data_IF_654369030033
#
_entry.id   IF_654369030033
#
_cell.length_a   1.000
_cell.length_b   1.000
_cell.length_c   1.000
_cell.angle_alpha   90.00
_cell.angle_beta   90.00
_cell.angle_gamma   90.00
#
_symmetry.space_group_name_H-M   'P 1'
#
loop_
_entity.id
_entity.type
_entity.pdbx_description
1 polymer ?
#
# COMPACT_ATOMS: atom_id res chain seq x y z
N UNK A 1 0.74 13.79 -17.73
CA UNK A 1 0.80 15.35 -16.93
C UNK A 1 0.25 14.70 -15.48
N UNK A 2 -0.87 14.21 -15.59
CA UNK A 2 -0.91 14.08 -13.50
C UNK A 2 -0.16 13.04 -13.16
N UNK A 3 0.22 11.85 -13.81
CA UNK A 3 1.03 10.94 -13.12
C UNK A 3 2.67 11.69 -12.99
N UNK A 4 2.88 13.08 -13.71
CA UNK A 4 4.51 13.60 -13.47
C UNK A 4 4.03 13.68 -12.11
N UNK A 5 2.76 14.48 -11.76
CA UNK A 5 2.49 15.68 -10.99
C UNK A 5 2.36 14.68 -9.69
N UNK A 6 1.73 13.30 -9.84
CA UNK A 6 1.77 12.37 -8.45
C UNK A 6 3.17 12.14 -8.28
N UNK A 7 4.19 11.78 -9.34
CA UNK A 7 5.62 11.57 -8.90
C UNK A 7 6.69 12.82 -8.43
N UNK A 8 6.10 13.91 -8.26
CA UNK A 8 6.73 15.15 -7.70
C UNK A 8 5.97 15.12 -6.40
N UNK A 9 4.69 15.01 -5.73
CA UNK A 9 3.85 15.11 -4.54
C UNK A 9 4.80 13.50 -3.77
N UNK A 10 4.73 12.48 -4.64
CA UNK A 10 5.89 10.97 -3.76
C UNK A 10 6.92 11.38 -3.51
N UNK A 11 7.58 11.98 -4.44
CA UNK A 11 8.92 12.65 -4.27
C UNK A 11 8.93 13.56 -3.08
N UNK A 12 8.37 14.42 -2.89
CA UNK A 12 8.01 15.32 -1.88
C UNK A 12 7.84 14.59 -0.26
N UNK A 13 6.57 13.93 -0.39
CA UNK A 13 6.59 13.15 0.39
C UNK A 13 7.51 11.77 1.24
N UNK A 14 8.84 11.72 0.27
CA UNK A 14 9.83 10.56 -0.07
C UNK A 14 10.97 12.03 1.45
N UNK A 15 10.69 13.09 1.05
CA UNK A 15 12.41 14.09 1.48
C UNK A 15 11.83 14.27 2.89
N UNK A 16 10.33 14.46 2.79
CA UNK A 16 10.03 15.38 4.04
C UNK A 16 9.25 13.98 5.48
N UNK A 17 9.76 12.66 5.19
CA UNK A 17 9.40 11.94 6.05
C UNK A 17 9.94 12.17 7.37
N UNK A 18 11.31 12.86 7.72
CA UNK A 18 11.87 13.21 8.59
C UNK A 18 10.53 14.29 9.53
N UNK A 19 9.94 15.13 8.72
CA UNK A 19 8.98 15.97 9.19
C UNK A 19 7.74 15.15 9.91
N UNK A 20 7.84 13.99 9.35
CA UNK A 20 6.79 12.82 9.58
C UNK A 20 6.69 12.10 11.07
N UNK A 21 8.33 11.67 10.69
CA UNK A 21 9.17 10.82 12.50
C UNK A 21 8.75 11.81 13.41
N UNK A 22 9.77 13.42 13.20
CA UNK A 22 9.93 14.02 14.04
C UNK A 22 8.60 14.20 15.46
N UNK A 23 7.27 15.10 14.39
CA UNK A 23 6.16 14.86 14.69
C UNK A 23 5.51 13.58 15.28
N UNK A 24 5.41 12.48 14.77
CA UNK A 24 5.23 11.34 15.46
C UNK A 24 5.92 11.01 16.59
N UNK A 25 7.27 11.40 17.05
CA UNK A 25 7.95 11.27 18.03
C UNK A 25 7.88 12.17 19.13
N UNK A 26 7.20 13.85 18.77
CA UNK A 26 6.79 14.74 19.97
C UNK A 26 5.74 14.14 20.15
N UNK A 27 4.50 13.92 19.65
CA UNK A 27 3.55 13.25 19.90
C UNK A 27 3.67 12.14 21.13
N UNK A 28 4.41 11.50 20.87
CA UNK A 28 4.43 10.11 22.02
C UNK A 28 5.50 10.57 23.11
N UNK A 29 6.17 12.15 22.98
CA UNK A 29 6.92 12.45 23.95
C UNK A 29 5.59 13.12 25.01
N UNK A 30 4.49 14.10 24.80
CA UNK A 30 3.56 14.41 25.50
C UNK A 30 3.26 12.58 25.90
N UNK A 31 3.30 12.72 27.29
CA UNK A 31 2.52 11.48 28.38
C UNK A 31 1.21 10.93 27.97
N UNK A 32 0.88 9.56 27.46
CA UNK A 32 -0.20 9.71 27.39
C UNK A 32 -1.08 9.79 28.74
N UNK A 33 -2.42 10.03 28.41
CA UNK A 33 -3.00 10.13 29.64
C UNK A 33 -3.73 8.81 29.94
N UNK A 34 -2.90 8.47 31.55
CA UNK A 34 -3.40 6.74 31.81
C UNK A 34 -4.19 5.92 31.28
N UNK A 35 -4.41 5.04 31.08
CA UNK A 35 -4.56 3.57 30.02
C UNK A 35 -5.90 3.56 30.81
N UNK A 36 -7.46 3.63 30.63
CA UNK A 36 -8.28 3.32 31.14
C UNK A 36 -8.17 1.66 30.70
N UNK A 37 -7.93 1.03 31.51
CA UNK A 37 -8.15 -0.51 31.84
C UNK A 37 -9.77 -0.77 30.90
N UNK A 38 -9.83 -0.53 29.41
CA UNK A 38 -10.80 -1.47 28.72
C UNK A 38 -10.50 -3.14 28.88
N UNK A 39 -11.19 -3.53 29.64
CA UNK A 39 -11.26 -4.93 29.27
C UNK A 39 -11.86 -5.35 28.16
N UNK A 40 -10.91 -5.46 27.20
CA UNK A 40 -11.22 -6.12 26.04
C UNK A 40 -11.84 -7.96 26.59
N UNK A 41 -12.84 -8.12 25.74
CA UNK A 41 -12.92 -9.02 25.64
C UNK A 41 -12.24 -10.13 24.95
N UNK A 42 -11.97 -11.65 24.80
CA UNK A 42 -10.71 -12.40 24.55
C UNK A 42 -11.09 -12.27 23.37
N UNK A 43 -10.02 -12.14 22.15
CA UNK A 43 -10.21 -11.77 20.91
C UNK A 43 -10.42 -12.97 20.42
N UNK A 44 -11.51 -13.61 19.71
CA UNK A 44 -11.89 -14.73 18.78
C UNK A 44 -10.90 -14.45 17.71
N UNK A 45 -9.82 -14.99 17.31
CA UNK A 45 -8.78 -14.58 16.54
C UNK A 45 -9.98 -14.48 14.85
N UNK A 46 -9.53 -13.79 14.33
CA UNK A 46 -10.45 -14.27 13.19
C UNK A 46 -10.50 -14.62 11.76
N UNK A 47 -11.27 -15.93 11.89
CA UNK A 47 -10.79 -16.81 10.78
C UNK A 47 -9.94 -15.72 9.27
N UNK A 48 -9.00 -16.13 9.16
CA UNK A 48 -7.55 -15.52 8.17
C UNK A 48 -8.73 -15.90 6.74
N UNK A 49 -8.72 -14.80 5.81
CA UNK A 49 -9.57 -15.02 4.59
C UNK A 49 -8.11 -16.43 3.87
N UNK A 50 -7.07 -16.02 4.61
CA UNK A 50 -6.63 -17.79 4.16
C UNK A 50 -7.65 -19.27 4.22
N UNK A 51 -7.91 -19.29 5.60
CA UNK A 51 -8.48 -20.12 6.18
C UNK A 51 -9.92 -20.22 5.66
N UNK A 52 -10.96 -19.40 5.29
CA UNK A 52 -11.94 -19.18 4.80
C UNK A 52 -11.71 -19.86 3.55
N UNK A 53 -10.56 -18.96 2.06
CA UNK A 53 -10.46 -19.33 1.51
C UNK A 53 -10.43 -20.94 0.93
N UNK A 54 -8.97 -21.48 1.86
CA UNK A 54 -8.74 -22.91 1.87
C UNK A 54 -10.70 -23.53 2.17
N UNK A 55 -11.10 -23.54 3.17
CA UNK A 55 -12.45 -24.08 3.10
C UNK A 55 -13.04 -23.68 2.44
N UNK A 56 -13.80 -22.70 1.45
CA UNK A 56 -14.33 -22.73 0.10
C UNK A 56 -13.52 -23.39 -0.81
N UNK A 57 -12.69 -23.95 -1.10
CA UNK A 57 -11.78 -24.41 -2.27
C UNK A 57 -11.88 -26.13 -1.69
N UNK A 58 -12.03 -26.50 -0.59
CA UNK A 58 -12.02 -27.88 0.02
C UNK A 58 -14.01 -27.88 -0.67
N UNK A 59 -14.57 -27.41 -0.20
CA UNK A 59 -16.08 -27.48 -0.58
C UNK A 59 -16.77 -27.45 -2.16
N UNK A 60 -16.27 -26.74 -2.67
CA UNK A 60 -16.09 -26.59 -3.94
C UNK A 60 -15.72 -27.87 -4.80
N UNK A 61 -14.57 -27.98 -4.29
CA UNK A 61 -13.72 -29.34 -5.81
C UNK A 61 -14.22 -30.49 -4.95
N UNK A 62 -14.77 -30.85 -3.34
CA UNK A 62 -15.09 -31.86 -3.29
C UNK A 62 -16.79 -31.86 -3.71
N UNK A 63 -17.83 -30.83 -3.78
CA UNK A 63 -18.86 -31.01 -4.44
C UNK A 63 -18.57 -31.54 -6.09
N UNK A 64 -17.60 -31.06 -6.38
CA UNK A 64 -17.27 -31.35 -7.83
C UNK A 64 -17.01 -33.05 -8.23
N UNK A 65 -16.51 -33.20 -7.45
CA UNK A 65 -15.83 -34.51 -7.67
C UNK A 65 -17.31 -35.58 -6.81
N UNK A 66 -18.05 -35.32 -5.79
CA UNK A 66 -18.81 -36.16 -5.42
C UNK A 66 -20.21 -36.20 -6.58
N UNK A 67 -19.84 -34.77 -7.28
CA UNK A 67 -20.72 -35.26 -8.57
C UNK A 67 -20.51 -35.59 -9.70
N UNK A 68 -19.27 -36.75 -9.50
CA UNK A 68 -19.44 -38.23 -10.35
C UNK A 68 -18.39 -37.96 -11.28
N UNK A 69 -19.04 -36.89 -12.34
CA UNK A 69 -18.86 -36.96 -13.71
C UNK A 69 -17.95 -36.34 -14.08
N UNK A 70 -16.59 -35.39 -13.19
CA UNK A 70 -15.78 -34.62 -13.40
C UNK A 70 -14.30 -35.46 -12.95
N UNK A 71 -13.44 -35.20 -14.27
CA UNK A 71 -11.75 -35.56 -14.21
C UNK A 71 -11.37 -34.20 -13.59
N UNK A 72 -10.38 -34.37 -12.72
CA UNK A 72 -9.41 -33.16 -12.62
C UNK A 72 -9.14 -32.26 -13.46
N UNK A 73 -9.14 -32.64 -14.19
CA UNK A 73 -8.50 -31.18 -15.46
C UNK A 73 -9.68 -30.58 -15.68
N UNK A 74 -10.83 -31.72 -15.65
CA UNK A 74 -12.51 -30.41 -15.89
C UNK A 74 -12.69 -29.42 -14.61
N UNK A 75 -12.55 -29.74 -13.47
CA UNK A 75 -12.24 -29.13 -12.08
C UNK A 75 -11.85 -28.21 -11.82
N UNK A 76 -10.10 -28.14 -13.19
CA UNK A 76 -9.36 -27.36 -12.74
C UNK A 76 -9.55 -25.83 -13.71
N UNK A 77 -10.46 -26.42 -14.76
CA UNK A 77 -10.82 -25.24 -15.66
C UNK A 77 -12.14 -24.64 -15.20
N UNK A 78 -12.39 -25.54 -14.52
CA UNK A 78 -13.97 -24.80 -14.13
C UNK A 78 -13.69 -23.81 -12.78
N UNK A 79 -12.96 -24.60 -12.09
CA UNK A 79 -12.55 -23.52 -10.68
C UNK A 79 -11.52 -22.07 -11.06
N UNK A 80 -10.85 -22.66 -11.87
CA UNK A 80 -9.55 -21.39 -12.41
C UNK A 80 -8.31 -22.01 -11.94
N UNK A 81 -8.19 -23.31 -11.03
CA UNK A 81 -7.05 -23.34 -10.34
C UNK A 81 -6.40 -24.45 -10.75
N UNK A 82 -4.42 -24.49 -10.29
CA UNK A 82 -3.78 -25.29 -11.34
C UNK A 82 -3.92 -27.24 -10.62
N UNK A 83 -3.94 -27.57 -11.86
CA UNK A 83 -4.57 -29.12 -11.67
C UNK A 83 -3.93 -29.84 -10.45
N UNK A 84 -2.38 -29.74 -9.57
CA UNK A 84 -1.78 -30.44 -8.65
C UNK A 84 -2.39 -29.29 -7.37
N UNK A 85 -3.34 -28.31 -7.62
CA UNK A 85 -4.09 -28.02 -6.17
C UNK A 85 -5.06 -28.52 -6.43
N UNK A 86 -5.96 -29.01 -7.08
CA UNK A 86 -6.75 -29.49 -7.27
C UNK A 86 -6.80 -31.15 -6.82
N UNK A 87 -5.71 -32.12 -7.39
CA UNK A 87 -5.37 -33.12 -7.12
C UNK A 87 -4.90 -33.34 -5.09
N UNK A 88 -4.05 -31.60 -4.90
CA UNK A 88 -3.57 -31.80 -2.89
C UNK A 88 -5.21 -31.80 -2.58
N UNK A 89 -5.98 -30.60 -2.84
CA UNK A 89 -7.29 -30.63 -2.20
C UNK A 89 -8.47 -31.87 -2.23
N UNK A 90 -8.43 -32.66 -3.13
CA UNK A 90 -9.07 -34.27 -3.40
C UNK A 90 -8.44 -35.38 -2.41
N UNK A 91 -6.79 -34.95 -2.20
CA UNK A 91 -6.40 -36.12 -1.76
C UNK A 91 -6.10 -35.90 -0.48
N UNK A 92 -6.47 -34.89 0.43
CA UNK A 92 -6.09 -34.43 1.38
C UNK A 92 -7.15 -33.64 2.34
N UNK A 93 -7.22 -34.37 3.51
CA UNK A 93 -7.89 -34.48 4.03
C UNK A 93 -8.17 -32.51 5.10
N UNK A 94 -9.13 -31.96 5.05
CA UNK A 94 -9.20 -30.69 5.68
C UNK A 94 -8.50 -30.38 6.73
N UNK A 95 -8.38 -30.86 7.71
CA UNK A 95 -8.18 -30.65 8.56
C UNK A 95 -6.12 -30.63 8.76
N UNK A 96 -5.76 -31.07 7.98
CA UNK A 96 -4.29 -31.55 7.75
C UNK A 96 -3.51 -30.06 6.21
N UNK A 97 -4.82 -29.75 5.58
CA UNK A 97 -4.72 -28.99 4.58
C UNK A 97 -5.00 -27.41 5.83
N UNK A 98 -5.51 -27.48 6.83
CA UNK A 98 -6.25 -26.45 7.76
C UNK A 98 -4.79 -26.22 8.06
N UNK A 99 -4.36 -27.06 8.61
CA UNK A 99 -2.99 -27.21 9.69
C UNK A 99 -1.75 -26.76 8.70
N UNK A 100 -1.38 -26.98 7.52
CA UNK A 100 -0.60 -26.43 6.47
C UNK A 100 -0.78 -24.80 6.23
N UNK A 101 -2.34 -24.87 6.34
CA UNK A 101 -2.60 -23.56 6.60
C UNK A 101 -2.18 -22.64 7.65
N UNK A 102 -2.23 -22.86 8.30
CA UNK A 102 -1.69 -22.77 9.77
C UNK A 102 -0.44 -22.68 9.78
N UNK A 103 0.68 -23.43 9.47
CA UNK A 103 2.17 -23.51 8.99
C UNK A 103 2.45 -22.03 8.20
N UNK A 104 2.23 -21.69 6.91
CA UNK A 104 2.37 -20.88 6.84
C UNK A 104 2.02 -19.45 7.49
N UNK A 105 3.33 -19.61 8.15
CA UNK A 105 3.44 -18.30 9.20
C UNK A 105 2.97 -16.50 8.49
N UNK A 106 1.86 -16.14 9.23
CA UNK A 106 1.63 -14.69 9.37
C UNK A 106 2.99 -14.21 9.66
N UNK A 107 3.53 -13.20 8.76
CA UNK A 107 4.65 -12.15 8.79
C UNK A 107 5.18 -11.51 10.31
N UNK A 108 3.88 -11.74 11.28
CA UNK A 108 3.34 -10.77 11.63
C UNK A 108 2.93 -11.22 13.17
N UNK A 109 3.12 -11.84 13.68
CA UNK A 109 2.41 -12.80 14.98
C UNK A 109 2.76 -12.17 16.40
N UNK A 110 3.84 -11.25 16.35
CA UNK A 110 4.48 -10.47 17.59
C UNK A 110 3.38 -9.38 17.50
N UNK A 111 3.24 -8.56 15.77
CA UNK A 111 2.97 -7.17 16.08
C UNK A 111 1.63 -6.88 17.04
N UNK A 112 0.48 -7.94 17.30
CA UNK A 112 -0.47 -7.20 18.19
C UNK A 112 0.20 -6.78 19.77
N UNK A 113 1.15 -7.99 20.27
CA UNK A 113 1.81 -7.87 20.89
C UNK A 113 2.80 -7.21 21.49
N UNK A 114 3.22 -6.35 20.96
CA UNK A 114 4.84 -5.50 20.64
C UNK A 114 4.36 -4.23 22.10
N UNK A 115 3.30 -3.71 21.69
CA UNK A 115 3.17 -2.73 22.64
C UNK A 115 2.96 -2.68 24.03
N UNK A 116 2.22 -3.81 24.51
CA UNK A 116 2.80 -4.68 25.39
C UNK A 116 3.80 -4.85 26.30
N UNK A 117 4.78 -5.47 25.27
CA UNK A 117 6.35 -5.97 25.48
C UNK A 117 7.20 -4.67 26.07
N UNK A 118 6.43 -3.87 24.82
CA UNK A 118 7.04 -2.30 25.24
C UNK A 118 6.72 -1.87 26.45
N UNK A 119 5.77 -1.39 26.84
CA UNK A 119 5.52 -0.85 27.99
C UNK A 119 6.03 -1.55 29.25
N UNK A 120 6.11 -2.88 28.84
CA UNK A 120 6.29 -4.06 30.29
C UNK A 120 7.73 -3.69 30.61
N UNK A 121 8.55 -3.93 29.39
CA UNK A 121 9.63 -3.83 29.71
C UNK A 121 10.35 -2.21 29.74
N UNK A 122 9.66 -0.87 29.45
CA UNK A 122 9.67 0.42 29.85
C UNK A 122 9.44 0.30 31.82
N UNK A 123 8.57 -0.09 32.05
CA UNK A 123 7.92 -0.26 33.28
C UNK A 123 8.97 -0.86 34.42
N UNK A 124 9.89 -1.68 34.00
CA UNK A 124 10.41 -2.62 34.68
C UNK A 124 12.00 -2.17 34.39
N UNK A 125 12.21 -1.29 33.39
CA UNK A 125 13.60 -0.79 33.41
C UNK A 125 14.45 -1.88 32.48
N UNK A 126 13.62 -2.75 31.80
CA UNK A 126 14.72 -3.72 31.58
C UNK A 126 15.22 -4.60 31.79
N UNK A 127 14.65 -5.09 33.10
CA UNK A 127 14.73 -6.00 34.71
C UNK A 127 14.11 -7.05 34.29
N UNK A 128 12.97 -7.27 33.00
CA UNK A 128 12.34 -9.01 33.72
C UNK A 128 13.04 -9.40 32.23
N UNK A 129 12.72 -10.32 32.88
CA UNK A 129 13.21 -11.99 32.38
C UNK A 129 12.37 -12.41 30.84
N UNK A 130 12.56 -12.20 29.81
CA UNK A 130 12.16 -12.79 28.94
C UNK A 130 11.12 -13.56 28.79
N UNK A 131 11.23 -14.54 30.16
CA UNK A 131 10.84 -16.21 30.33
C UNK A 131 9.79 -15.34 30.53
N UNK A 132 9.32 -14.88 31.79
CA UNK A 132 8.11 -14.38 32.38
C UNK A 132 6.86 -13.72 31.38
N UNK A 133 7.88 -12.24 30.45
CA UNK A 133 7.24 -11.65 29.67
C UNK A 133 6.60 -12.61 28.34
N UNK A 134 7.22 -14.31 27.96
CA UNK A 134 6.39 -14.80 27.48
C UNK A 134 5.76 -15.18 28.02
N UNK A 135 5.65 -16.21 29.12
CA UNK A 135 4.51 -16.63 29.72
C UNK A 135 2.84 -15.87 29.89
N UNK A 136 3.30 -14.11 30.48
CA UNK A 136 2.08 -13.28 30.63
C UNK A 136 1.92 -13.10 28.96
N UNK A 137 2.09 -13.28 27.55
CA UNK A 137 1.71 -12.94 26.62
C UNK A 137 1.28 -14.44 26.00
N UNK A 138 1.62 -15.39 26.72
CA UNK A 138 0.43 -16.98 26.00
C UNK A 138 -0.28 -16.80 26.89
N UNK A 139 -0.21 -16.92 27.95
CA UNK A 139 -1.89 -16.40 28.82
C UNK A 139 -2.97 -15.13 27.80
N UNK A 140 -2.63 -14.01 27.15
CA UNK A 140 -3.28 -13.55 26.57
C UNK A 140 -3.45 -13.94 24.95
N UNK A 141 -3.15 -15.18 24.71
CA UNK A 141 -3.45 -16.16 23.59
C UNK A 141 -2.25 -16.19 22.51
N UNK A 142 -0.90 -15.59 22.85
CA UNK A 142 0.25 -15.91 21.99
C UNK A 142 0.61 -17.27 21.89
N UNK A 143 0.71 -17.41 20.28
CA UNK A 143 0.81 -19.10 20.47
C UNK A 143 2.14 -19.21 18.91
N UNK A 144 2.96 -18.05 19.19
CA UNK A 144 4.24 -17.76 18.52
C UNK A 144 5.73 -18.67 19.52
N UNK A 145 6.77 -18.65 19.00
CA UNK A 145 7.81 -19.07 19.69
C UNK A 145 8.85 -18.10 20.43
N UNK A 146 9.11 -18.76 21.57
CA UNK A 146 9.79 -17.90 22.68
C UNK A 146 11.20 -17.12 21.97
N UNK A 147 11.27 -17.79 20.74
CA UNK A 147 12.94 -17.29 19.71
C UNK A 147 12.78 -15.66 19.98
N UNK A 148 11.36 -15.73 18.70
CA UNK A 148 10.67 -14.54 18.78
C UNK A 148 10.97 -13.31 19.16
N UNK A 149 9.85 -13.35 20.82
CA UNK A 149 9.81 -12.47 21.81
C UNK A 149 11.28 -12.10 22.38
N UNK A 150 12.29 -13.25 22.83
CA UNK A 150 13.68 -13.20 23.33
C UNK A 150 14.00 -12.23 22.23
N UNK A 151 14.31 -12.52 20.89
CA UNK A 151 15.25 -11.84 19.92
C UNK A 151 14.60 -10.37 19.49
N UNK A 152 12.45 -10.13 20.14
CA UNK A 152 12.30 -8.70 19.97
C UNK A 152 13.05 -7.99 21.51
N UNK A 153 13.33 -8.90 22.18
CA UNK A 153 13.57 -7.88 24.08
C UNK A 153 15.19 -7.79 24.26
N UNK A 154 15.74 -8.69 23.22
CA UNK A 154 17.18 -8.46 22.72
C UNK A 154 17.29 -7.36 22.15
N UNK A 155 16.58 -6.67 20.88
CA UNK A 155 16.23 -5.54 20.32
C UNK A 155 16.13 -4.37 21.28
N UNK A 156 15.23 -4.50 21.55
CA UNK A 156 14.92 -3.43 22.97
C UNK A 156 15.69 -3.25 24.35
N UNK A 157 17.22 -3.82 24.47
CA UNK A 157 18.10 -3.75 24.94
C UNK A 157 18.83 -3.47 24.60
N UNK A 158 19.17 -3.68 23.05
CA UNK A 158 19.97 -2.96 22.28
C UNK A 158 19.53 -1.59 21.50
N UNK A 159 18.80 -1.16 22.28
CA UNK A 159 18.13 -0.09 21.81
C UNK A 159 17.90 0.22 20.80
N UNK A 160 17.48 -0.73 19.46
CA UNK A 160 17.41 -1.02 17.84
C UNK A 160 16.08 -1.49 17.84
N UNK A 161 15.40 -1.72 18.81
CA UNK A 161 13.66 -1.67 18.70
C UNK A 161 13.13 -0.75 18.26
N UNK A 162 12.50 -0.62 17.38
CA UNK A 162 11.88 0.94 17.49
C UNK A 162 10.57 0.60 18.13
N UNK A 163 10.31 1.81 18.94
CA UNK A 163 8.98 1.76 19.47
C UNK A 163 7.89 1.53 18.58
N UNK A 164 6.92 1.07 19.13
CA UNK A 164 5.54 0.81 18.29
C UNK A 164 5.54 2.14 17.35
N UNK A 165 6.05 2.07 15.75
CA UNK A 165 6.07 3.51 15.16
C UNK A 165 4.41 3.36 14.91
N UNK A 166 3.99 4.88 15.48
CA UNK A 166 2.92 5.41 15.10
C UNK A 166 2.97 5.31 13.20
N UNK A 167 1.62 4.86 13.28
CA UNK A 167 1.32 4.01 11.63
C UNK A 167 1.63 5.30 10.47
N UNK A 168 2.99 5.80 10.56
CA UNK A 168 3.15 6.83 9.77
C UNK A 168 3.07 6.63 8.20
N UNK A 169 1.55 7.05 7.18
CA UNK A 169 1.24 6.05 6.29
C UNK A 169 2.70 6.46 5.38
N UNK A 170 2.63 5.22 4.11
CA UNK A 170 3.84 5.63 3.25
C UNK A 170 3.23 6.37 2.55
N UNK A 171 4.75 7.13 1.57
CA UNK A 171 4.50 8.47 0.73
C UNK A 171 3.16 7.88 -0.25
N UNK A 172 3.33 6.57 -0.98
CA UNK A 172 2.97 6.58 -1.92
C UNK A 172 1.41 6.44 -1.32
N UNK A 173 1.01 6.24 0.10
CA UNK A 173 -0.26 6.42 0.66
C UNK A 173 -0.68 7.76 0.37
N UNK A 174 -0.14 8.40 1.20
CA UNK A 174 -0.36 10.19 1.07
C UNK A 174 -0.27 10.53 -0.18
N UNK A 175 0.39 10.30 -1.33
CA UNK A 175 0.32 10.56 -2.47
C UNK A 175 -0.90 10.04 -3.45
N UNK A 176 -1.45 8.91 -2.85
CA UNK A 176 -2.75 8.22 -3.18
C UNK A 176 -4.12 9.40 -2.91
N UNK A 177 -3.90 10.19 -1.63
CA UNK A 177 -5.28 10.38 -0.93
C UNK A 177 -5.07 12.05 -1.52
N UNK A 178 -3.54 12.37 -1.90
CA UNK A 178 -3.85 13.72 -2.13
C UNK A 178 -4.26 13.91 -3.77
N UNK A 179 -4.24 12.74 -4.57
CA UNK A 179 -4.05 12.65 -6.23
C UNK A 179 -5.51 11.92 -6.47
N UNK A 180 -6.44 11.82 -5.18
CA UNK A 180 -7.86 11.12 -5.12
C UNK A 180 -8.88 12.40 -5.17
N UNK A 181 -9.55 11.88 -5.53
CA UNK A 181 -11.13 13.36 -5.28
C UNK A 181 -11.19 13.25 -4.32
N UNK A 182 -11.60 14.10 -3.17
CA UNK A 182 -11.73 14.56 -1.74
C UNK A 182 -13.19 13.56 -1.05
N UNK A 183 -14.48 13.35 -1.79
CA UNK A 183 -15.03 12.43 -1.91
C UNK A 183 -15.03 11.36 -1.93
N UNK A 184 -14.16 10.42 -2.50
CA UNK A 184 -13.36 9.30 -2.44
C UNK A 184 -12.50 8.75 -1.29
N UNK A 185 -12.52 9.61 -0.55
CA UNK A 185 -11.98 9.45 0.88
C UNK A 185 -12.14 9.25 2.46
N UNK A 186 -11.92 7.67 2.89
CA UNK A 186 -13.10 7.76 4.15
C UNK A 186 -12.44 9.35 5.31
N UNK A 187 -13.21 8.73 6.03
CA UNK A 187 -13.33 9.96 7.67
C UNK A 187 -12.10 9.54 8.27
N UNK A 188 -11.80 8.40 8.44
CA UNK A 188 -9.95 7.88 8.72
C UNK A 188 -8.64 8.34 7.82
N UNK A 189 -8.85 8.37 6.16
CA UNK A 189 -8.33 8.93 5.14
C UNK A 189 -8.14 10.37 5.55
N UNK A 190 -9.07 11.02 5.37
CA UNK A 190 -8.88 12.56 5.37
C UNK A 190 -8.41 12.96 6.96
N UNK A 191 -8.99 12.56 8.23
CA UNK A 191 -8.40 12.69 9.41
C UNK A 191 -6.46 12.37 9.24
N UNK A 192 -6.09 11.37 8.61
CA UNK A 192 -4.75 10.67 7.96
C UNK A 192 -3.97 11.60 7.61
N UNK A 193 -4.93 12.25 6.92
CA UNK A 193 -4.07 13.32 5.65
C UNK A 193 -3.82 14.79 6.10
N UNK A 194 -4.66 15.30 7.54
CA UNK A 194 -4.78 16.28 8.14
C UNK A 194 -3.92 16.67 8.90
N UNK A 195 -3.73 15.55 9.48
CA UNK A 195 -2.26 15.13 10.80
C UNK A 195 -0.98 15.11 9.90
N UNK A 196 -0.86 14.44 8.74
CA UNK A 196 0.33 14.55 7.96
C UNK A 196 0.32 16.04 6.98
N UNK A 197 -0.87 16.86 6.95
CA UNK A 197 -0.47 18.31 6.75
C UNK A 197 0.03 19.07 7.84
N UNK A 198 -0.75 19.44 9.01
CA UNK A 198 -0.22 19.91 9.97
C UNK A 198 1.24 19.37 10.39
N UNK A 199 1.72 18.45 10.51
CA UNK A 199 3.02 17.87 10.39
C UNK A 199 4.06 18.58 9.60
N UNK A 200 3.82 19.10 8.42
CA UNK A 200 4.92 19.49 7.11
C UNK A 200 3.98 20.64 6.46
N UNK A 201 4.30 21.44 6.42
CA UNK A 201 4.09 22.46 5.43
C UNK A 201 4.07 22.17 3.96
N UNK A 202 5.56 22.07 4.15
CA UNK A 202 5.86 21.58 2.80
C UNK A 202 4.93 20.34 1.84
N UNK A 203 4.67 19.39 2.86
CA UNK A 203 3.11 18.51 2.23
C UNK A 203 2.22 19.21 1.78
N UNK A 204 1.96 20.03 3.10
CA UNK A 204 0.65 20.97 2.59
C UNK A 204 0.55 21.95 1.46
N UNK A 205 1.84 22.24 0.91
CA UNK A 205 1.95 23.50 0.03
C UNK A 205 1.55 22.29 -1.30
N UNK A 206 2.44 21.04 -1.12
CA UNK A 206 2.41 20.33 -2.35
C UNK A 206 0.82 19.82 -2.77
N UNK A 207 0.13 19.86 -1.31
CA UNK A 207 -1.27 19.23 -1.76
C UNK A 207 -2.13 19.94 -2.70
N UNK A 208 -2.24 21.23 -2.06
CA UNK A 208 -2.57 21.98 -2.18
C UNK A 208 -2.52 22.22 -4.13
N UNK A 209 -0.81 22.82 -4.08
CA UNK A 209 -0.86 22.77 -5.73
C UNK A 209 -0.84 21.68 -6.32
N UNK A 210 -1.18 20.56 -5.79
CA UNK A 210 -1.83 19.03 -6.74
C UNK A 210 -3.27 19.05 -7.08
N UNK A 211 -4.16 19.53 -5.99
CA UNK A 211 -5.18 19.46 -5.74
C UNK A 211 -6.08 20.56 -7.16
N UNK A 212 -5.46 21.97 -7.05
CA UNK A 212 -5.30 23.00 -7.57
C UNK A 212 -5.55 22.71 -9.39
N UNK A 213 -4.24 21.98 -9.46
CA UNK A 213 -3.67 21.44 -10.94
C UNK A 213 -4.77 20.79 -11.29
N UNK A 214 -5.00 19.51 -10.75
CA UNK A 214 -5.88 18.15 -10.67
C UNK A 214 -7.63 18.84 -11.66
N UNK A 215 -7.81 20.27 -10.51
CA UNK A 215 -9.06 21.32 -10.98
C UNK A 215 -8.94 21.24 -12.46
N UNK A 216 -7.69 22.14 -12.80
CA UNK A 216 -7.50 23.24 -13.31
C UNK A 216 -7.43 22.12 -15.00
N UNK A 217 -6.71 20.82 -14.54
CA UNK A 217 -7.05 19.79 -15.59
C UNK A 217 -8.34 19.30 -16.05
N UNK A 218 -8.94 19.34 -14.80
CA UNK A 218 -10.71 18.37 -14.71
C UNK A 218 -11.87 19.49 -15.56
N UNK A 219 -11.40 20.91 -15.76
CA UNK A 219 -12.36 21.81 -15.61
C UNK A 219 -11.52 22.36 -17.19
N UNK A 220 -10.57 21.75 -17.62
CA UNK A 220 -10.04 22.28 -19.12
C UNK A 220 -9.68 23.91 -18.69
N UNK A 221 -9.23 24.65 -17.76
CA UNK A 221 -8.76 25.55 -17.16
C UNK A 221 -7.58 26.25 -17.89
N UNK A 222 -7.01 25.57 -19.06
CA UNK A 222 -5.36 26.32 -19.20
C UNK A 222 -5.00 27.42 -19.05
N UNK A 223 -6.00 28.44 -19.12
CA UNK A 223 -5.73 30.21 -19.10
C UNK A 223 -5.47 30.66 -18.30
N UNK A 224 -5.65 29.28 -16.79
CA UNK A 224 -5.11 29.27 -15.74
C UNK A 224 -3.81 29.02 -15.48
N UNK A 225 -3.09 27.95 -16.30
CA UNK A 225 -1.81 27.64 -15.88
C UNK A 225 -0.47 28.11 -15.61
N UNK A 226 -0.78 29.53 -16.30
CA UNK A 226 0.67 30.09 -16.38
C UNK A 226 0.86 31.07 -14.87
N UNK A 227 -0.24 31.11 -14.29
CA UNK A 227 -0.77 32.03 -12.69
C UNK A 227 -0.24 30.03 -11.97
N UNK A 228 -0.82 29.48 -12.05
CA UNK A 228 -0.54 28.15 -11.47
C UNK A 228 0.88 27.61 -11.24
N UNK A 229 1.63 28.00 -12.68
CA UNK A 229 2.92 27.72 -12.47
C UNK A 229 3.91 28.63 -11.90
N UNK A 230 3.30 30.50 -12.03
CA UNK A 230 4.04 31.33 -11.08
C UNK A 230 3.72 31.20 -9.55
N UNK A 231 2.98 30.51 -9.54
CA UNK A 231 2.74 29.92 -7.68
C UNK A 231 3.59 28.79 -7.32
N UNK A 232 3.71 27.54 -8.10
CA UNK A 232 4.34 26.98 -7.71
C UNK A 232 6.00 26.95 -8.15
N UNK A 233 6.70 28.17 -8.63
CA UNK A 233 7.95 27.97 -8.75
C UNK A 233 8.25 29.22 -7.62
N UNK A 234 7.37 29.95 -7.08
CA UNK A 234 7.42 31.09 -5.73
C UNK A 234 8.14 30.02 -4.38
N UNK A 235 6.90 29.59 -4.01
CA UNK A 235 7.04 28.99 -2.49
C UNK A 235 6.32 27.31 -2.35
N UNK A 236 7.18 26.50 -3.18
CA UNK A 236 6.75 24.68 -3.40
C UNK A 236 8.18 23.90 -2.96
N UNK A 237 7.99 22.93 -2.68
CA UNK A 237 8.97 21.93 -2.61
C UNK A 237 9.73 21.72 -3.70
N UNK A 238 11.07 21.43 -3.79
CA UNK A 238 11.87 21.45 -4.70
C UNK A 238 11.54 20.54 -6.40
N UNK A 239 10.98 19.30 -5.85
CA UNK A 239 9.90 18.79 -6.99
C UNK A 239 8.90 18.88 -7.37
N UNK A 240 8.13 19.94 -6.59
CA UNK A 240 7.08 20.46 -7.48
C UNK A 240 7.28 21.72 -8.22
N UNK A 241 8.08 22.85 -7.68
CA UNK A 241 8.76 23.73 -8.71
C UNK A 241 9.52 23.42 -9.90
N UNK A 242 10.49 21.73 -9.84
CA UNK A 242 10.90 21.46 -11.18
C UNK A 242 9.58 20.86 -11.78
N UNK A 243 8.60 20.63 -11.27
CA UNK A 243 7.54 19.90 -12.39
C UNK A 243 6.96 21.50 -12.86
N UNK A 244 6.82 22.35 -12.49
CA UNK A 244 6.15 23.47 -12.95
C UNK A 244 6.98 24.13 -13.55
N UNK A 245 8.26 23.89 -13.78
CA UNK A 245 9.44 24.35 -14.53
C UNK A 245 9.36 23.64 -15.97
N UNK A 246 8.82 22.17 -15.87
CA UNK A 246 9.24 21.41 -17.10
C UNK A 246 7.78 21.57 -17.84
N UNK A 247 6.20 22.32 -17.21
CA UNK A 247 5.12 22.71 -17.83
C UNK A 247 5.25 24.24 -18.40
N UNK A 248 6.31 25.10 -17.51
CA UNK A 248 6.59 26.53 -18.44
C UNK A 248 7.66 25.85 -19.87
N UNK A 249 8.41 25.03 -20.29
CA UNK A 249 8.98 25.15 -21.00
C UNK A 249 8.18 24.28 -22.58
N UNK A 250 7.01 23.81 -22.17
CA UNK A 250 6.04 23.27 -23.32
C UNK A 250 5.09 23.67 -22.87
N UNK A 251 4.67 25.32 -22.52
CA UNK A 251 3.95 26.37 -21.81
C UNK A 251 2.55 26.20 -22.75
N UNK A 252 3.12 26.40 -23.86
CA UNK A 252 1.58 26.92 -25.79
C UNK A 252 1.42 25.14 -25.29
N UNK A 253 1.66 24.35 -25.96
CA UNK A 253 1.42 22.93 -26.15
C UNK A 253 0.37 22.39 -24.65
N UNK A 254 0.81 22.39 -23.64
CA UNK A 254 0.51 22.11 -22.23
C UNK A 254 -0.95 22.99 -22.03
N UNK A 255 -0.85 24.60 -22.16
CA UNK A 255 -2.32 25.30 -22.20
C UNK A 255 -2.99 24.93 -23.51
N UNK A 256 -2.87 24.54 -24.65
CA UNK A 256 -3.56 24.39 -25.79
C UNK A 256 -4.18 22.74 -24.99
N UNK A 257 -3.09 21.90 -24.78
CA UNK A 257 -3.95 20.18 -24.29
C UNK A 257 -4.86 20.32 -22.76
N UNK A 258 -4.64 21.62 -21.92
CA UNK A 258 -5.89 21.88 -20.82
C UNK A 258 -6.72 22.89 -21.59
N UNK A 259 -7.25 23.12 -22.86
CA UNK A 259 -8.09 24.17 -23.23
C UNK A 259 -8.92 23.41 -24.20
N UNK A 260 -8.61 22.56 -25.07
CA UNK A 260 -8.84 21.61 -25.91
C UNK A 260 -9.82 20.34 -25.38
N UNK A 261 -10.73 20.23 -25.61
CA UNK A 261 -11.59 18.41 -25.68
C UNK A 261 -10.88 17.71 -26.36
N UNK A 262 -9.94 17.76 -27.33
CA UNK A 262 -9.06 16.69 -27.95
C UNK A 262 -7.62 16.83 -27.60
N UNK A 263 -7.37 15.26 -26.58
CA UNK A 263 -5.71 14.65 -26.57
C UNK A 263 -5.70 14.33 -27.12
N UNK A 264 -4.00 13.76 -27.53
CA UNK A 264 -3.29 13.04 -28.07
C UNK A 264 -2.76 11.63 -27.44
N UNK A 265 -3.65 11.70 -26.28
CA UNK A 265 -3.31 10.60 -25.45
C UNK A 265 -3.55 9.01 -25.61
N UNK A 266 -4.63 8.93 -26.77
CA UNK A 266 -5.11 7.66 -27.08
C UNK A 266 -4.21 7.42 -28.62
N UNK A 267 -3.72 8.34 -28.73
CA UNK A 267 -3.17 8.20 -30.10
C UNK A 267 -1.37 7.55 -29.69
N UNK A 268 -0.58 8.76 -28.09
CA UNK A 268 0.27 8.42 -27.58
C UNK A 268 0.48 7.14 -27.41
N UNK A 269 -0.78 6.63 -26.36
CA UNK A 269 -0.51 5.19 -26.22
C UNK A 269 -0.73 3.92 -26.62
N UNK A 270 -1.47 4.15 -28.45
CA UNK A 270 -1.23 3.26 -29.48
C UNK A 270 0.24 3.66 -29.76
N UNK A 271 0.79 4.82 -30.10
CA UNK A 271 2.23 4.38 -30.33
C UNK A 271 3.49 4.16 -29.59
N UNK A 272 3.18 4.17 -28.46
CA UNK A 272 3.88 3.54 -27.03
C UNK A 272 3.63 2.04 -27.02
N UNK A 273 2.55 1.62 -27.62
CA UNK A 273 2.43 0.38 -27.43
C UNK A 273 3.34 -0.49 -28.44
N UNK A 274 3.17 0.33 -29.75
CA UNK A 274 4.20 0.14 -31.30
C UNK A 274 5.90 0.19 -31.04
N UNK A 275 6.20 1.10 -29.55
CA UNK A 275 7.27 1.11 -29.64
C UNK A 275 7.42 0.02 -28.36
N UNK A 276 7.05 -0.24 -27.36
CA UNK A 276 7.10 -1.59 -26.80
C UNK A 276 7.37 -3.04 -27.34
N UNK A 277 6.10 -3.03 -28.17
CA UNK A 277 6.29 -4.37 -29.32
C UNK A 277 7.58 -4.27 -29.80
N UNK A 278 8.37 -2.85 -30.58
CA UNK A 278 9.42 -3.32 -31.46
C UNK A 278 10.81 -3.46 -30.22
N UNK A 279 10.40 -2.62 -29.22
CA UNK A 279 11.77 -2.94 -28.09
C UNK A 279 11.93 -4.24 -27.59
N UNK A 280 10.81 -5.04 -27.23
CA UNK A 280 10.52 -6.07 -27.07
C UNK A 280 10.94 -7.39 -28.35
N UNK A 281 11.24 -6.50 -29.30
CA UNK A 281 11.75 -7.52 -30.85
C UNK A 281 13.42 -6.99 -31.05
N UNK A 282 13.84 -6.29 -30.04
CA UNK A 282 15.25 -5.36 -30.09
C UNK A 282 15.34 -4.47 -31.12
N UNK A 283 14.53 -4.10 -31.47
CA UNK A 283 14.69 -2.91 -33.20
C UNK A 283 14.10 -3.48 -34.21
N UNK A 284 14.04 -4.93 -34.65
CA UNK A 284 13.84 -5.66 -35.96
C UNK A 284 12.56 -5.91 -35.97
N UNK A 285 11.57 -5.23 -35.48
CA UNK A 285 10.24 -5.51 -36.07
C UNK A 285 9.86 -4.57 -37.49
N UNK A 286 9.89 -5.44 -38.69
CA UNK A 286 9.14 -4.74 -39.30
C UNK A 286 7.84 -4.20 -39.47
N UNK A 287 7.33 -3.13 -40.72
CA UNK A 287 5.82 -2.75 -40.61
C UNK A 287 5.00 -4.09 -40.42
N UNK A 288 5.32 -5.11 -41.47
CA UNK A 288 4.58 -5.73 -41.57
C UNK A 288 4.06 -6.54 -40.35
N UNK A 289 5.42 -6.99 -39.95
CA UNK A 289 5.20 -8.03 -38.43
C UNK A 289 4.71 -7.23 -37.31
N UNK A 290 4.76 -5.96 -36.96
CA UNK A 290 4.28 -4.84 -36.23
C UNK A 290 2.40 -5.23 -36.66
N UNK A 291 2.03 -4.74 -37.64
CA UNK A 291 0.55 -4.62 -37.85
C UNK A 291 0.21 -6.03 -38.00
N UNK A 292 0.74 -7.26 -38.22
CA UNK A 292 0.18 -8.51 -37.67
C UNK A 292 0.25 -8.64 -36.01
N UNK A 293 1.21 -8.33 -35.57
CA UNK A 293 1.34 -8.79 -33.84
C UNK A 293 -0.16 -7.47 -33.41
N UNK A 294 -0.25 -6.43 -33.88
CA UNK A 294 -0.84 -5.47 -33.55
C UNK A 294 -2.67 -6.15 -33.74
N UNK A 295 -3.08 -6.86 -35.24
CA UNK A 295 -4.35 -6.62 -35.10
C UNK A 295 -4.96 -8.25 -35.05
N UNK A 296 -3.81 -9.04 -34.46
CA UNK A 296 -3.45 -11.11 -34.28
C UNK A 296 -3.96 -10.54 -32.96
N UNK A 297 -3.72 -10.07 -32.09
CA UNK A 297 -3.42 -9.98 -30.78
C UNK A 297 -5.46 -9.71 -30.00
N UNK A 298 -6.22 -10.12 -29.91
CA UNK A 298 -7.60 -10.06 -29.19
C UNK A 298 -7.46 -9.12 -27.68
#
# INVERSE_FOLDING_TARGET
MLQNLAAAVEKTCHQHRLCLRKRADEELGEKPPEPKLIELPPPALPSTQMIERTRHRYTDIHRLVDAGWWTISAIARCLHLDRKTVRRFRDTDLDELLASAHHRRPRNVLEPFKPYLNARFTDTSGQTSGSRLFLEIQERGYRGSRVVVRRHLAALRDGTAEPTRADIPSPRKITSWIMRPRETLTESQEEQLHQVRLACPDITRACDLARTFADLVRHQRGHLLLDWIRQAEQDSPKPMSGFAGFLRRDLDAVTVGLTRPWSSGVVEGHVNRVKTLKRAMYGRASFALLRTRILTRP
#
